data_IF_772601157546
#
_entry.id   IF_772601157546
#
_cell.length_a   1.000
_cell.length_b   1.000
_cell.length_c   1.000
_cell.angle_alpha   90.00
_cell.angle_beta   90.00
_cell.angle_gamma   90.00
#
_symmetry.space_group_name_H-M   'P 1'
#
loop_
_entity.id
_entity.type
_entity.pdbx_description
1 polymer ?
#
# COMPACT_ATOMS: atom_id res chain seq x y z
N UNK A 1 -14.41 9.41 16.61
CA UNK A 1 -14.60 8.33 15.63
C UNK A 1 -13.30 7.84 14.48
N UNK A 2 -13.19 6.48 14.66
CA UNK A 2 -12.41 5.66 13.78
C UNK A 2 -12.15 6.10 12.59
N UNK A 3 -10.85 6.74 12.00
CA UNK A 3 -10.85 6.64 10.28
C UNK A 3 -10.37 5.56 9.50
N UNK A 4 -10.60 5.67 8.26
CA UNK A 4 -9.95 4.77 7.95
C UNK A 4 -9.21 5.79 7.00
N UNK A 5 -7.61 5.95 6.78
CA UNK A 5 -6.56 6.51 6.18
C UNK A 5 -6.15 5.81 4.78
N UNK A 6 -7.21 6.04 3.34
CA UNK A 6 -6.96 4.93 2.30
C UNK A 6 -5.58 5.20 1.52
N UNK A 7 -5.15 4.42 1.64
CA UNK A 7 -3.76 4.95 0.29
C UNK A 7 -4.23 4.43 -1.03
N UNK A 8 -4.59 4.63 -1.76
CA UNK A 8 -5.08 4.21 -2.75
C UNK A 8 -4.15 4.19 -4.30
N UNK A 9 -4.40 3.52 -4.93
CA UNK A 9 -3.65 3.11 -6.46
C UNK A 9 -3.49 4.52 -7.24
N UNK A 10 -3.03 4.61 -8.07
CA UNK A 10 -3.29 5.63 -8.79
C UNK A 10 -4.00 4.98 -9.82
N UNK A 11 -5.14 5.73 -10.52
CA UNK A 11 -6.29 5.66 -11.50
C UNK A 11 -5.85 5.76 -12.81
N UNK A 12 -6.13 4.79 -13.41
CA UNK A 12 -6.02 5.11 -14.97
C UNK A 12 -7.01 4.44 -15.62
N UNK A 13 -7.93 4.76 -16.56
CA UNK A 13 -8.95 4.03 -17.12
C UNK A 13 -8.46 2.86 -17.91
N UNK A 14 -7.47 2.23 -18.18
CA UNK A 14 -6.94 0.98 -18.59
C UNK A 14 -6.50 0.28 -18.00
N UNK A 15 -6.62 0.16 -16.05
CA UNK A 15 -6.04 -0.64 -15.37
C UNK A 15 -7.06 -0.98 -14.62
N UNK A 16 -6.75 -2.12 -14.04
CA UNK A 16 -7.86 -2.61 -12.78
C UNK A 16 -7.64 -2.11 -11.55
N UNK A 17 -6.89 -0.82 -11.69
CA UNK A 17 -6.67 0.12 -10.14
C UNK A 17 -7.71 0.65 -10.01
N UNK A 18 -8.48 1.17 -11.11
CA UNK A 18 -9.64 1.96 -11.04
C UNK A 18 -11.18 1.78 -10.99
N UNK A 19 -10.70 0.16 -11.32
CA UNK A 19 -12.10 -0.55 -10.38
C UNK A 19 -12.08 -0.90 -9.05
N UNK A 20 -10.43 -1.41 -8.79
CA UNK A 20 -10.10 -1.69 -7.45
C UNK A 20 -10.72 -0.29 -6.43
N UNK A 21 -10.12 0.75 -6.88
CA UNK A 21 -10.66 1.94 -6.20
C UNK A 21 -12.09 2.04 -5.70
N UNK A 22 -12.84 2.03 -7.36
CA UNK A 22 -14.71 1.91 -7.04
C UNK A 22 -15.23 0.68 -6.18
N UNK A 23 -14.31 -0.11 -6.25
CA UNK A 23 -15.06 -1.53 -5.66
C UNK A 23 -15.21 -1.06 -3.75
N UNK A 24 -13.61 -0.99 -3.51
CA UNK A 24 -13.63 -0.48 -2.18
C UNK A 24 -14.26 0.36 -1.95
N UNK A 25 -14.57 1.70 -2.49
CA UNK A 25 -15.51 2.74 -2.06
C UNK A 25 -16.92 1.93 -1.92
N UNK A 26 -17.67 1.26 -2.70
CA UNK A 26 -18.68 0.73 -2.45
C UNK A 26 -18.46 -0.33 -1.34
N UNK A 27 -17.72 -0.63 -0.69
CA UNK A 27 -17.60 -1.34 0.14
C UNK A 27 -17.08 -0.84 1.59
N UNK A 28 -16.45 -0.04 1.64
CA UNK A 28 -16.60 1.12 2.87
C UNK A 28 -17.75 1.75 2.73
N UNK A 29 -18.46 2.56 1.82
CA UNK A 29 -20.00 2.69 1.75
C UNK A 29 -20.86 2.13 2.54
N UNK A 30 -20.75 0.72 2.53
CA UNK A 30 -21.83 -0.31 2.98
C UNK A 30 -21.45 -0.20 3.99
N UNK A 31 -19.92 -0.34 4.38
CA UNK A 31 -20.08 -0.65 6.09
C UNK A 31 -19.60 0.25 7.04
N UNK A 32 -20.30 1.39 6.39
CA UNK A 32 -20.36 2.76 6.77
C UNK A 32 -18.87 3.39 7.47
N UNK A 33 -17.97 2.92 7.17
CA UNK A 33 -16.46 3.61 7.46
C UNK A 33 -16.30 5.06 7.19
N UNK A 34 -15.86 5.72 8.05
CA UNK A 34 -15.41 6.78 8.01
C UNK A 34 -14.06 7.44 7.03
N UNK A 35 -14.19 7.10 5.57
CA UNK A 35 -12.82 7.07 5.10
C UNK A 35 -12.32 8.50 4.67
N UNK A 36 -10.81 8.63 5.25
CA UNK A 36 -9.92 10.00 4.43
C UNK A 36 -9.23 9.32 3.19
N UNK A 37 -9.94 9.43 2.05
CA UNK A 37 -9.01 9.44 0.64
C UNK A 37 -8.03 10.37 0.67
N UNK A 38 -6.53 9.88 0.84
CA UNK A 38 -5.23 10.16 1.10
C UNK A 38 -5.13 10.68 -0.31
N UNK A 39 -4.91 12.10 -1.46
CA UNK A 39 -4.22 12.16 -2.71
C UNK A 39 -3.25 12.02 -2.85
N UNK A 40 -2.79 11.20 -3.87
CA UNK A 40 -1.56 11.52 -4.78
C UNK A 40 -1.62 12.51 -5.94
N UNK A 41 -0.46 12.99 -6.28
CA UNK A 41 -0.41 13.78 -7.35
C UNK A 41 -0.40 12.97 -8.96
N UNK A 42 -0.67 12.31 -9.80
CA UNK A 42 -0.21 12.57 -10.93
C UNK A 42 0.60 13.25 -11.74
N UNK A 43 1.49 13.16 -12.65
CA UNK A 43 2.34 13.31 -13.84
C UNK A 43 1.59 12.98 -14.77
N UNK A 44 1.19 14.30 -15.12
CA UNK A 44 0.72 14.55 -16.52
C UNK A 44 1.42 13.54 -17.60
N UNK A 45 1.12 11.80 -17.90
CA UNK A 45 1.75 10.92 -18.73
C UNK A 45 0.84 10.86 -19.76
N UNK A 46 0.89 11.21 -20.71
CA UNK A 46 0.12 11.17 -22.45
C UNK A 46 0.59 9.79 -22.72
N UNK A 47 1.24 9.40 -22.14
CA UNK A 47 1.96 7.57 -22.79
C UNK A 47 0.69 6.85 -22.35
N UNK A 48 0.04 6.39 -23.20
CA UNK A 48 -0.73 4.91 -23.16
C UNK A 48 -0.14 3.91 -22.38
N UNK A 49 -0.60 3.39 -21.63
CA UNK A 49 -0.13 1.99 -20.49
C UNK A 49 -0.72 1.21 -21.62
N UNK A 50 0.74 0.34 -22.43
CA UNK A 50 0.48 -0.27 -23.49
C UNK A 50 0.50 -1.93 -22.40
N UNK A 51 -0.74 -2.65 -22.97
CA UNK A 51 -0.88 -3.94 -22.49
C UNK A 51 0.08 -4.76 -22.02
N UNK A 52 0.29 -5.38 -20.68
CA UNK A 52 1.91 -5.87 -21.31
C UNK A 52 3.14 -5.11 -20.58
N UNK A 53 3.19 -3.66 -20.27
CA UNK A 53 4.05 -3.14 -19.81
C UNK A 53 4.08 -2.98 -18.39
N UNK A 54 5.24 -3.04 -17.34
CA UNK A 54 4.51 -3.08 -16.38
C UNK A 54 4.93 -1.14 -15.70
N UNK A 55 3.87 -0.77 -15.43
CA UNK A 55 4.06 0.65 -14.56
C UNK A 55 4.83 1.18 -15.14
N UNK A 56 4.38 2.89 -15.14
CA UNK A 56 5.04 3.71 -15.00
C UNK A 56 5.87 4.38 -14.38
N UNK A 57 6.99 3.66 -13.78
CA UNK A 57 7.80 3.64 -12.36
C UNK A 57 7.89 5.21 -11.95
N UNK A 58 8.00 5.77 -12.87
CA UNK A 58 8.33 7.63 -12.76
C UNK A 58 6.67 7.96 -12.32
N UNK A 59 5.52 7.89 -13.05
CA UNK A 59 4.48 7.98 -12.34
C UNK A 59 4.22 7.65 -10.84
N UNK A 60 4.15 6.07 -11.07
CA UNK A 60 3.76 5.56 -10.01
C UNK A 60 5.06 5.73 -8.59
N UNK A 61 5.81 6.22 -8.50
CA UNK A 61 7.22 6.62 -7.72
C UNK A 61 6.27 7.96 -7.12
N UNK A 62 6.15 9.41 -8.30
CA UNK A 62 5.61 10.30 -8.36
C UNK A 62 4.37 10.37 -6.98
N UNK A 63 3.66 9.36 -7.87
CA UNK A 63 2.03 9.43 -7.34
C UNK A 63 2.42 9.34 -5.54
N UNK A 64 2.84 7.72 -5.27
CA UNK A 64 2.99 7.27 -4.26
C UNK A 64 3.38 8.07 -3.55
N UNK A 65 5.14 8.86 -3.53
CA UNK A 65 5.54 9.77 -3.04
C UNK A 65 4.87 10.62 -2.36
N UNK A 66 4.13 11.71 -3.05
CA UNK A 66 3.55 12.79 -2.95
C UNK A 66 2.21 12.47 -2.27
N UNK A 67 1.77 11.22 -2.25
CA UNK A 67 0.33 10.64 -1.14
C UNK A 67 1.22 10.56 0.52
N UNK A 68 2.48 9.81 -0.50
CA UNK A 68 3.08 9.57 1.41
C UNK A 68 3.64 10.65 2.39
N UNK A 69 3.81 11.87 1.43
CA UNK A 69 3.94 13.33 1.88
C UNK A 69 2.60 13.92 2.55
N UNK A 70 1.10 13.77 1.76
CA UNK A 70 0.32 14.08 2.48
C UNK A 70 -0.56 13.37 3.59
N UNK A 71 0.33 12.26 4.07
CA UNK A 71 -0.20 11.70 5.14
C UNK A 71 0.59 12.01 5.98
N UNK A 72 1.80 12.08 6.13
CA UNK A 72 2.68 12.69 7.01
C UNK A 72 2.88 13.84 7.02
N UNK A 73 2.24 15.03 6.36
CA UNK A 73 1.48 16.27 6.57
C UNK A 73 0.58 16.19 7.81
N UNK A 74 -0.56 15.50 7.39
CA UNK A 74 -2.08 14.71 8.59
C UNK A 74 -1.31 14.32 9.41
N UNK A 75 -0.62 13.56 9.62
CA UNK A 75 0.08 12.89 11.17
C UNK A 75 0.75 14.17 11.83
N UNK A 76 1.40 14.94 11.22
CA UNK A 76 2.08 16.14 12.16
C UNK A 76 0.93 17.35 12.13
N UNK A 77 0.13 17.38 11.66
CA UNK A 77 -1.25 18.32 11.83
C UNK A 77 -2.55 17.27 13.22
N UNK A 78 -1.64 16.12 13.80
CA UNK A 78 -2.60 15.33 14.49
C UNK A 78 -4.12 15.11 13.95
N UNK A 79 -4.03 14.78 12.85
CA UNK A 79 -5.26 14.20 12.00
C UNK A 79 -5.28 12.57 12.20
N UNK A 80 -4.20 12.19 12.36
CA UNK A 80 -4.07 10.93 12.41
C UNK A 80 -4.36 10.52 13.63
N UNK A 81 -4.51 9.43 14.64
CA UNK A 81 -4.64 9.29 15.95
C UNK A 81 -4.52 7.81 16.20
N UNK A 82 -4.25 7.23 17.19
CA UNK A 82 -4.22 6.42 17.55
C UNK A 82 -5.04 5.45 17.61
N UNK A 83 -6.25 5.89 17.51
CA UNK A 83 -7.50 5.15 16.91
C UNK A 83 -7.85 4.72 15.54
N UNK A 84 -7.09 5.46 15.38
CA UNK A 84 -7.22 5.49 13.18
C UNK A 84 -6.25 4.15 12.58
N UNK A 85 -7.09 3.80 11.33
CA UNK A 85 -6.24 2.77 10.02
C UNK A 85 -5.59 3.85 9.55
N UNK A 86 -4.82 3.08 9.17
CA UNK A 86 -3.79 3.56 7.50
C UNK A 86 -3.87 2.18 6.81
N UNK A 87 -4.13 2.27 5.76
CA UNK A 87 -4.47 1.43 4.49
C UNK A 87 -3.96 0.98 4.01
N UNK A 88 -3.15 0.79 2.89
CA UNK A 88 -2.23 0.65 1.83
C UNK A 88 -2.60 0.18 0.74
N UNK A 89 -3.51 0.29 0.04
CA UNK A 89 -3.83 -0.59 -1.67
C UNK A 89 -2.91 -1.44 -1.86
N UNK A 90 -1.95 -1.22 -1.50
CA UNK A 90 -0.10 -1.84 -2.25
C UNK A 90 0.57 -1.75 -1.27
N UNK A 91 1.13 -3.10 -0.93
CA UNK A 91 2.55 -3.16 -0.20
C UNK A 91 3.41 -2.04 -0.50
N UNK A 92 3.76 -2.27 -1.66
CA UNK A 92 5.30 -2.06 -2.61
C UNK A 92 4.77 -0.62 -3.20
N UNK A 93 4.14 0.04 -2.14
CA UNK A 93 3.46 1.42 -2.19
C UNK A 93 4.95 2.92 -1.76
N UNK A 94 5.47 3.50 -2.94
CA UNK A 94 6.81 4.23 -2.90
C UNK A 94 6.54 5.31 -2.02
N UNK A 95 7.32 5.25 -0.62
CA UNK A 95 7.56 6.14 0.29
C UNK A 95 7.23 5.61 1.58
N UNK A 96 6.62 4.52 1.17
CA UNK A 96 6.12 3.78 2.94
C UNK A 96 7.08 3.06 3.66
N UNK A 97 8.38 3.59 3.19
CA UNK A 97 9.55 2.97 4.04
C UNK A 97 10.18 4.01 4.71
N UNK A 98 9.02 5.49 4.98
CA UNK A 98 9.62 6.26 5.71
C UNK A 98 8.85 6.07 7.07
N UNK A 99 7.25 5.51 7.27
CA UNK A 99 6.61 5.21 7.77
C UNK A 99 7.15 4.47 9.18
N UNK A 100 7.91 3.46 9.31
CA UNK A 100 8.52 3.02 10.40
C UNK A 100 9.21 3.92 11.10
N UNK A 101 10.32 4.51 10.32
CA UNK A 101 10.77 6.35 11.17
C UNK A 101 9.69 6.85 12.31
N UNK A 102 8.65 7.16 11.05
CA UNK A 102 8.07 8.15 12.47
C UNK A 102 7.19 7.36 13.17
N UNK A 103 7.15 5.87 12.90
CA UNK A 103 6.70 5.21 13.82
C UNK A 103 7.25 5.03 15.41
N UNK A 104 8.54 4.81 14.37
CA UNK A 104 9.33 4.65 15.91
C UNK A 104 9.64 5.72 16.88
N UNK A 105 9.05 6.98 16.44
CA UNK A 105 9.12 8.13 17.44
C UNK A 105 8.14 8.26 18.40
N UNK A 106 6.90 7.48 18.37
CA UNK A 106 5.41 7.53 18.94
C UNK A 106 5.88 6.49 19.45
N UNK A 107 5.37 6.26 21.47
CA UNK A 107 4.77 4.88 21.59
C UNK A 107 4.34 4.08 21.26
N UNK A 108 4.00 3.01 21.37
CA UNK A 108 3.53 1.71 20.34
C UNK A 108 1.99 1.97 20.73
N UNK A 109 1.22 2.37 22.23
CA UNK A 109 0.43 2.31 22.56
C UNK A 109 -0.41 3.66 21.73
N UNK A 110 0.06 5.04 21.07
CA UNK A 110 -0.29 5.73 20.64
C UNK A 110 0.09 5.43 18.71
N UNK A 111 0.05 4.78 18.27
CA UNK A 111 0.80 4.00 16.98
C UNK A 111 -0.95 4.11 16.38
N UNK A 112 -1.04 4.67 14.94
CA UNK A 112 -2.23 4.48 14.11
C UNK A 112 -1.80 2.65 14.19
N UNK A 113 -2.97 2.37 13.72
CA UNK A 113 -2.71 0.89 13.07
C UNK A 113 -2.65 0.72 11.05
N UNK A 114 -1.22 0.06 10.75
CA UNK A 114 -1.17 0.09 9.32
C UNK A 114 -1.51 -1.74 8.33
N UNK A 115 -2.20 -1.55 7.82
CA UNK A 115 -2.86 -2.88 6.87
C UNK A 115 -2.13 -2.12 5.70
N UNK A 116 -1.96 -3.28 4.99
CA UNK A 116 -1.27 -3.22 3.91
C UNK A 116 -1.98 -4.33 2.77
N UNK A 117 -1.99 -3.99 1.58
CA UNK A 117 -2.66 -5.62 0.38
C UNK A 117 -1.33 -6.03 -0.03
N UNK A 118 -1.27 -7.17 0.24
CA UNK A 118 -0.13 -7.81 -0.74
C UNK A 118 -0.79 -8.07 -2.47
N UNK A 119 -0.06 -7.60 -3.35
CA UNK A 119 -0.67 -7.88 -4.68
C UNK A 119 0.52 -8.34 -5.21
N UNK A 120 1.59 -8.36 -5.38
CA UNK A 120 2.67 -9.15 -6.09
C UNK A 120 3.72 -9.81 -4.69
N UNK A 121 4.31 -10.77 -5.48
CA UNK A 121 5.02 -11.26 -4.03
C UNK A 121 6.86 -11.54 -4.83
N UNK A 122 7.79 -11.26 -4.17
CA UNK A 122 9.50 -11.64 -4.78
C UNK A 122 9.23 -13.09 -4.34
N UNK A 123 8.98 -13.66 -3.51
CA UNK A 123 8.71 -16.14 -3.51
C UNK A 123 8.15 -16.40 -5.14
N UNK A 124 7.20 -15.68 -5.33
CA UNK A 124 6.69 -16.14 -6.80
C UNK A 124 7.83 -16.18 -8.11
N UNK A 125 7.98 -17.16 -8.58
CA UNK A 125 8.87 -17.25 -9.34
C UNK A 125 7.83 -16.97 -10.46
N UNK A 126 6.56 -17.52 -11.13
CA UNK A 126 5.95 -16.42 -11.84
C UNK A 126 5.30 -14.88 -11.71
N UNK A 127 5.72 -14.59 -10.49
CA UNK A 127 5.20 -13.43 -10.40
C UNK A 127 6.34 -12.29 -11.37
N UNK A 128 5.44 -10.99 -11.69
CA UNK A 128 6.45 -10.04 -12.55
C UNK A 128 7.41 -9.75 -11.38
N UNK A 129 7.28 -9.69 -10.44
CA UNK A 129 8.87 -9.18 -9.62
C UNK A 129 10.10 -9.97 -9.58
N UNK A 130 9.81 -11.10 -10.16
CA UNK A 130 10.81 -12.47 -10.77
C UNK A 130 11.27 -11.98 -11.89
N UNK A 131 10.28 -12.30 -12.68
CA UNK A 131 10.38 -12.13 -14.39
C UNK A 131 11.25 -10.97 -14.66
N UNK A 132 11.13 -9.80 -13.40
CA UNK A 132 12.07 -8.83 -14.22
C UNK A 132 12.88 -8.42 -13.24
N UNK A 133 13.27 -9.48 -12.32
CA UNK A 133 14.71 -9.18 -11.55
C UNK A 133 14.73 -8.52 -10.30
N UNK A 134 13.43 -8.18 -10.33
CA UNK A 134 13.14 -7.49 -8.70
C UNK A 134 13.50 -7.94 -6.98
N UNK A 135 13.00 -9.25 -7.55
CA UNK A 135 12.82 -10.18 -6.53
C UNK A 135 13.42 -10.17 -5.39
N UNK A 136 15.25 -9.79 -5.38
CA UNK A 136 15.92 -9.50 -4.61
C UNK A 136 15.84 -8.67 -3.61
N UNK A 137 15.26 -7.23 -3.98
CA UNK A 137 15.31 -5.70 -3.38
C UNK A 137 13.67 -6.01 -3.15
N UNK A 138 12.84 -6.59 -3.81
CA UNK A 138 11.45 -6.41 -3.53
C UNK A 138 11.11 -7.03 -2.08
N UNK A 139 11.62 -8.60 -2.00
CA UNK A 139 11.95 -9.57 -0.64
C UNK A 139 12.60 -8.86 0.44
N UNK A 140 13.59 -7.65 0.58
CA UNK A 140 14.10 -7.20 1.37
C UNK A 140 13.11 -6.01 2.09
N UNK A 141 12.27 -5.26 1.09
CA UNK A 141 11.23 -4.47 0.96
C UNK A 141 10.23 -5.40 1.87
N UNK A 142 9.61 -6.59 1.50
CA UNK A 142 8.68 -7.21 1.83
C UNK A 142 9.36 -7.50 3.79
N UNK A 143 10.42 -7.68 4.03
CA UNK A 143 10.83 -7.85 5.07
C UNK A 143 10.48 -6.93 6.07
N UNK A 144 10.89 -5.35 5.39
CA UNK A 144 10.95 -4.28 6.18
C UNK A 144 9.43 -3.96 6.61
N UNK A 145 8.66 -4.64 4.98
CA UNK A 145 7.29 -4.03 6.10
C UNK A 145 6.70 -4.60 6.64
N UNK A 146 7.03 -5.93 6.82
CA UNK A 146 6.60 -7.06 7.83
C UNK A 146 6.85 -6.73 9.17
N UNK A 147 7.49 -6.19 9.45
CA UNK A 147 8.05 -5.24 10.59
C UNK A 147 7.68 -4.75 11.11
N UNK A 148 6.56 -3.81 10.92
CA UNK A 148 5.85 -2.57 11.15
C UNK A 148 4.33 -2.49 11.06
N UNK A 149 3.84 -3.68 10.32
CA UNK A 149 2.65 -3.62 9.83
C UNK A 149 1.72 -4.47 10.78
N UNK A 150 0.44 -4.26 11.17
CA UNK A 150 -0.68 -4.68 12.24
C UNK A 150 -1.48 -5.70 11.06
N UNK A 151 -1.04 -5.70 9.85
CA UNK A 151 -1.26 -7.41 8.98
C UNK A 151 -1.42 -6.67 7.79
N UNK A 152 -2.23 -7.89 6.96
CA UNK A 152 -1.81 -7.75 5.69
C UNK A 152 -3.16 -8.59 4.82
N UNK A 153 -3.46 -7.88 3.73
CA UNK A 153 -4.62 -8.93 3.28
C UNK A 153 -4.13 -8.96 1.84
N UNK A 154 -4.22 -10.71 2.26
CA UNK A 154 -3.98 -11.42 0.56
C UNK A 154 -5.06 -11.76 -0.41
N UNK A 155 -4.97 -12.42 -1.63
CA UNK A 155 -5.75 -11.92 -2.58
C UNK A 155 -6.55 -13.36 -3.22
N UNK A 156 -5.73 -14.59 -1.82
CA UNK A 156 -5.47 -15.92 -2.48
C UNK A 156 -5.54 -16.74 -1.67
N UNK A 157 -5.36 -17.60 -1.33
CA UNK A 157 -4.55 -18.53 0.10
C UNK A 157 -3.27 -19.23 -0.61
N UNK A 158 -2.87 -19.16 -1.68
CA UNK A 158 -1.30 -19.58 -2.66
C UNK A 158 -0.48 -18.28 -1.78
N UNK A 159 -1.23 -17.38 -2.14
CA UNK A 159 -0.45 -16.45 -1.19
C UNK A 159 -0.27 -16.27 -0.34
N UNK A 160 -1.24 -16.69 0.45
CA UNK A 160 -0.80 -16.87 2.09
C UNK A 160 -0.06 -17.82 2.24
N UNK A 161 0.33 -19.02 1.40
CA UNK A 161 1.11 -19.94 1.60
C UNK A 161 2.58 -19.14 1.66
N UNK A 162 2.26 -19.05 0.37
CA UNK A 162 3.83 -18.21 0.20
C UNK A 162 4.51 -17.22 1.32
N UNK A 163 3.55 -16.80 1.80
CA UNK A 163 4.10 -15.11 2.78
C UNK A 163 4.89 -16.05 3.92
N UNK A 164 3.77 -17.07 4.51
CA UNK A 164 4.38 -17.78 5.45
C UNK A 164 5.26 -18.63 5.45
N UNK A 165 5.78 -18.91 4.22
CA UNK A 165 6.89 -19.68 3.62
C UNK A 165 8.24 -18.63 3.82
N UNK A 166 8.30 -17.32 3.13
CA UNK A 166 8.66 -15.95 3.61
C UNK A 166 8.93 -15.36 4.40
N UNK A 167 8.40 -16.26 5.69
CA UNK A 167 8.37 -16.00 6.89
C UNK A 167 7.55 -14.39 7.88
N UNK A 168 6.96 -14.34 7.05
CA UNK A 168 5.46 -13.62 7.64
C UNK A 168 5.32 -13.69 8.64
N UNK A 169 4.89 -12.55 9.75
CA UNK A 169 4.49 -12.87 11.26
C UNK A 169 3.34 -12.20 11.19
N UNK A 170 2.74 -10.75 10.45
CA UNK A 170 2.02 -10.30 10.69
C UNK A 170 0.65 -11.43 10.14
N UNK A 171 -0.30 -10.79 10.94
CA UNK A 171 -1.82 -11.89 10.56
C UNK A 171 -1.69 -10.82 9.27
N UNK A 172 -2.30 -12.32 8.92
CA UNK A 172 -2.67 -12.44 6.97
C UNK A 172 -4.21 -12.87 6.92
#
# INVERSE_FOLDING_TARGET
MRKLFYMGLESYEARYTLQLTEWNRRVFDRRGLDVVYVPGTTIDNTQAISVGQVLDAHGRSYFGMSQMMNLVQMMKNGEVTSEDVIYFEDMFQPGIESLPYILNQVPVNQRPRVYVRCLAQSIDPDDFVHVWGMAKWMGLYEQMVNEFVDGVLATNEEMVAHMRIAGWRAPI
#
